data_IF_374449041283
#
_entry.id   IF_374449041283
#
_cell.length_a   1.000
_cell.length_b   1.000
_cell.length_c   1.000
_cell.angle_alpha   90.00
_cell.angle_beta   90.00
_cell.angle_gamma   90.00
#
_symmetry.space_group_name_H-M   'P 1'
#
loop_
_entity.id
_entity.type
_entity.pdbx_description
1 polymer ?
#
# COMPACT_ATOMS: atom_id res chain seq x y z
N UNK A 1 -5.61 12.60 15.32
CA UNK A 1 -6.34 11.71 14.24
C UNK A 1 -5.77 12.41 13.15
N UNK A 2 -5.98 11.22 11.84
CA UNK A 2 -5.87 11.31 11.21
C UNK A 2 -6.90 11.15 10.17
N UNK A 3 -7.39 12.08 8.78
CA UNK A 3 -8.38 12.03 7.80
C UNK A 3 -7.69 11.85 7.18
N UNK A 4 -8.33 11.02 5.88
CA UNK A 4 -8.02 11.24 4.58
C UNK A 4 -8.73 12.02 3.73
N UNK A 5 -7.81 12.76 2.42
CA UNK A 5 -8.75 13.79 1.75
C UNK A 5 -9.74 13.43 0.88
N UNK A 6 -9.60 11.92 0.54
CA UNK A 6 -10.65 11.70 0.01
C UNK A 6 -12.28 11.70 0.07
N UNK A 7 -12.38 11.62 1.78
CA UNK A 7 -13.97 11.63 1.72
C UNK A 7 -15.09 10.49 1.79
N UNK A 8 -13.81 9.42 1.09
CA UNK A 8 -14.15 7.81 1.34
C UNK A 8 -14.00 7.38 2.61
N UNK A 9 -15.00 6.16 2.56
CA UNK A 9 -14.46 5.89 3.82
C UNK A 9 -13.36 4.59 3.32
N UNK A 10 -12.97 4.31 4.74
CA UNK A 10 -11.71 3.40 4.56
C UNK A 10 -11.88 2.30 4.88
N UNK A 11 -11.85 0.99 3.21
CA UNK A 11 -12.44 -0.21 3.39
C UNK A 11 -11.37 -1.52 3.72
N UNK A 12 -9.89 -0.78 3.84
CA UNK A 12 -9.30 -2.00 4.12
C UNK A 12 -7.86 -1.64 5.03
N UNK A 13 -7.30 -2.12 5.94
CA UNK A 13 -6.17 -1.60 6.50
C UNK A 13 -5.22 -2.54 6.87
N UNK A 14 -4.06 -2.61 6.25
CA UNK A 14 -2.87 -4.11 6.41
C UNK A 14 -1.56 -3.43 7.34
N UNK A 15 -1.16 -3.81 8.04
CA UNK A 15 0.18 -3.80 8.96
C UNK A 15 0.95 -4.93 7.61
N UNK A 16 2.20 -3.87 7.84
CA UNK A 16 3.09 -4.38 7.30
C UNK A 16 4.15 -5.80 8.09
N UNK A 17 3.08 -6.79 8.36
CA UNK A 17 3.91 -7.68 9.37
C UNK A 17 4.91 -8.66 8.93
N UNK A 18 5.11 -8.58 7.43
CA UNK A 18 6.62 -9.84 6.99
C UNK A 18 7.49 -9.03 7.87
N UNK A 19 7.92 -10.62 8.77
CA UNK A 19 9.32 -10.38 9.06
C UNK A 19 10.59 -10.56 8.04
N UNK A 20 11.21 -9.08 7.45
CA UNK A 20 12.35 -9.43 6.49
C UNK A 20 12.95 -10.41 6.65
N UNK A 21 13.27 -11.43 5.94
CA UNK A 21 14.49 -12.38 5.37
C UNK A 21 15.70 -11.87 5.59
N UNK A 22 16.27 -10.37 5.03
CA UNK A 22 17.07 -9.65 5.63
C UNK A 22 17.19 -8.37 6.29
N UNK A 23 18.44 -8.27 7.29
CA UNK A 23 17.93 -7.66 8.38
C UNK A 23 18.06 -5.98 7.71
N UNK A 24 19.00 -6.19 6.74
CA UNK A 24 19.11 -4.06 6.15
C UNK A 24 17.83 -3.45 5.92
N UNK A 25 17.10 -4.08 5.62
CA UNK A 25 15.53 -3.01 4.99
C UNK A 25 14.49 -3.42 5.97
N UNK A 26 14.04 -2.91 7.41
CA UNK A 26 13.17 -2.93 8.19
C UNK A 26 11.81 -2.16 7.67
N UNK A 27 11.06 -2.43 7.30
CA UNK A 27 9.26 -1.69 6.98
C UNK A 27 8.10 -2.38 7.62
N UNK A 28 8.66 -3.34 8.68
CA UNK A 28 7.43 -3.94 9.63
C UNK A 28 6.45 -2.64 10.19
N UNK A 29 7.25 -1.38 10.54
CA UNK A 29 6.54 -0.01 10.82
C UNK A 29 5.15 0.64 9.30
N UNK A 30 5.56 -0.25 8.37
CA UNK A 30 4.72 0.31 7.21
C UNK A 30 3.21 -0.07 7.48
N UNK A 31 1.92 0.88 7.47
CA UNK A 31 0.97 0.74 7.41
C UNK A 31 0.46 0.68 5.76
N UNK A 32 -0.53 0.41 5.94
CA UNK A 32 -1.45 0.58 4.38
C UNK A 32 -3.18 0.58 4.38
N UNK A 33 -3.76 1.79 3.60
CA UNK A 33 -5.27 1.47 3.48
C UNK A 33 -5.69 1.84 2.56
N UNK A 34 -6.83 1.28 2.19
CA UNK A 34 -7.28 1.73 1.02
C UNK A 34 -8.83 2.31 1.28
N UNK A 35 -9.31 3.34 0.47
CA UNK A 35 -10.42 4.21 0.42
C UNK A 35 -10.80 4.28 -0.96
N UNK A 36 -11.94 3.61 -1.77
CA UNK A 36 -12.33 4.06 -2.89
C UNK A 36 -11.33 3.38 -3.69
N UNK A 37 -10.51 4.37 -4.58
CA UNK A 37 -9.73 4.09 -5.89
C UNK A 37 -8.07 4.76 -5.05
N UNK A 38 -8.53 5.10 -4.01
CA UNK A 38 -6.66 5.15 -3.45
C UNK A 38 -6.24 4.78 -2.04
N UNK A 39 -4.77 4.28 -2.44
CA UNK A 39 -4.23 3.60 -1.79
C UNK A 39 -3.14 4.53 -0.59
N UNK A 40 -2.82 4.60 0.58
CA UNK A 40 -1.85 5.47 1.48
C UNK A 40 -0.75 4.11 1.96
N UNK A 41 0.45 4.91 2.38
CA UNK A 41 0.99 3.99 3.24
C UNK A 41 1.83 5.28 4.17
N UNK A 42 1.30 4.49 4.96
CA UNK A 42 1.99 5.27 6.44
C UNK A 42 3.58 4.83 7.15
N UNK A 43 4.20 5.70 7.27
CA UNK A 43 5.33 4.97 7.99
C UNK A 43 4.55 5.15 9.89
N UNK A 44 4.34 4.24 10.29
CA UNK A 44 4.12 4.39 11.87
C UNK A 44 5.46 3.91 12.88
N UNK A 45 6.05 4.91 12.67
CA UNK A 45 7.61 5.09 13.54
C UNK A 45 7.30 5.33 15.24
N UNK A 46 7.71 3.91 15.25
CA UNK A 46 7.66 3.80 17.02
C UNK A 46 6.42 3.64 17.64
N UNK A 47 5.47 2.74 17.00
CA UNK A 47 4.01 2.68 17.44
C UNK A 47 3.52 3.54 18.40
N UNK A 48 3.01 4.83 17.06
CA UNK A 48 1.91 5.67 17.38
C UNK A 48 2.58 7.36 17.67
N UNK A 49 3.77 7.42 18.22
CA UNK A 49 4.10 9.09 18.33
C UNK A 49 3.70 9.82 16.78
N UNK A 50 4.06 8.95 15.55
CA UNK A 50 4.25 9.89 14.51
C UNK A 50 3.58 9.02 13.54
N UNK A 51 2.28 9.38 12.66
CA UNK A 51 2.03 8.69 11.69
C UNK A 51 1.86 9.62 10.03
N UNK A 52 3.29 9.34 9.68
CA UNK A 52 3.32 9.81 8.34
C UNK A 52 3.06 9.63 7.44
N UNK A 53 2.60 10.20 6.40
CA UNK A 53 2.17 9.67 4.55
C UNK A 53 3.35 9.53 3.76
N UNK A 54 4.00 8.43 3.54
CA UNK A 54 5.16 7.61 3.12
C UNK A 54 4.52 7.61 1.20
N UNK A 55 4.16 7.08 1.17
CA UNK A 55 3.04 6.80 -0.21
C UNK A 55 1.67 7.25 -0.23
N UNK A 56 1.26 8.21 -1.36
CA UNK A 56 0.04 7.86 -1.95
C UNK A 56 -0.15 7.58 -3.52
N UNK A 57 -0.96 6.11 -3.63
CA UNK A 57 -1.48 6.29 -4.91
C UNK A 57 -2.92 6.22 -5.09
N UNK A 58 -2.93 6.51 -6.34
CA UNK A 58 -4.76 7.34 -6.61
C UNK A 58 -4.73 6.46 -8.18
N UNK A 59 -5.51 5.58 -8.32
CA UNK A 59 -6.50 4.85 -9.48
C UNK A 59 -7.29 6.38 -10.10
N UNK A 60 -7.67 5.72 -11.37
CA UNK A 60 -8.99 6.65 -11.96
C UNK A 60 -10.47 6.91 -11.33
N UNK A 61 -11.35 7.64 -11.01
CA UNK A 61 -12.33 8.15 -10.36
C UNK A 61 -13.07 6.64 -10.53
N UNK A 62 -13.40 5.92 -11.69
CA UNK A 62 -14.43 5.23 -12.05
C UNK A 62 -13.87 3.84 -11.32
N UNK A 63 -12.50 3.79 -11.29
CA UNK A 63 -12.45 2.31 -10.78
C UNK A 63 -12.16 2.62 -9.05
N UNK A 64 -11.83 1.39 -8.57
CA UNK A 64 -12.00 0.71 -6.97
C UNK A 64 -11.16 0.13 -6.83
N UNK A 65 -10.41 0.30 -5.99
CA UNK A 65 -9.15 -1.01 -5.04
C UNK A 65 -10.24 -1.45 -4.17
N UNK A 66 -10.26 -3.20 -4.13
CA UNK A 66 -10.86 -4.16 -3.54
C UNK A 66 -9.65 -5.17 -2.48
N UNK A 67 -8.39 -5.22 -3.24
CA UNK A 67 -7.58 -5.94 -2.42
C UNK A 67 -6.15 -5.04 -2.55
N UNK A 68 -5.34 -5.65 -0.92
CA UNK A 68 -3.87 -5.15 -0.95
C UNK A 68 -3.00 -6.82 -0.33
N UNK A 69 -1.84 -6.62 -0.42
CA UNK A 69 -0.78 -7.55 0.08
C UNK A 69 0.44 -6.70 0.03
N UNK A 70 1.08 -7.29 1.50
CA UNK A 70 2.62 -6.54 1.13
C UNK A 70 3.63 -7.70 0.57
N UNK A 71 4.48 -7.07 -0.13
CA UNK A 71 5.42 -8.51 -0.98
C UNK A 71 6.89 -7.78 -0.21
N UNK A 72 7.50 -8.20 0.51
CA UNK A 72 9.11 -7.65 0.70
C UNK A 72 9.77 -8.38 -0.05
N UNK A 73 11.07 -7.73 -0.99
CA UNK A 73 12.11 -8.54 -1.38
C UNK A 73 12.95 -7.42 -1.24
N UNK A 74 14.39 -7.91 -1.42
CA UNK A 74 15.51 -7.71 -0.70
C UNK A 74 16.08 -6.12 -0.61
N UNK A 75 15.87 -5.49 -1.58
CA UNK A 75 15.64 -4.04 -1.85
C UNK A 75 14.59 -3.03 -2.05
N UNK A 76 13.56 -3.71 -1.49
CA UNK A 76 12.21 -3.13 -2.13
C UNK A 76 10.92 -3.51 -1.31
N UNK A 77 10.08 -2.70 -1.09
CA UNK A 77 8.45 -3.04 -0.43
C UNK A 77 7.50 -3.14 -1.51
N UNK A 78 7.47 -3.86 -1.84
CA UNK A 78 6.41 -3.94 -2.98
C UNK A 78 4.96 -4.02 -2.06
N UNK A 79 3.77 -3.01 -3.55
CA UNK A 79 2.19 -3.40 -2.80
C UNK A 79 1.90 -4.50 -3.90
N UNK A 80 1.10 -5.21 -3.59
CA UNK A 80 0.17 -5.29 -4.82
C UNK A 80 -1.04 -4.79 -4.10
N UNK A 81 -2.11 -4.02 -5.26
CA UNK A 81 -3.02 -4.02 -5.14
C UNK A 81 -4.11 -4.53 -6.25
N UNK A 82 -5.33 -4.53 -5.80
CA UNK A 82 -6.27 -4.82 -7.09
C UNK A 82 -7.43 -4.24 -7.04
N UNK A 83 -8.04 -3.66 -8.57
CA UNK A 83 -8.85 -2.93 -8.86
C UNK A 83 -9.85 -3.84 -9.87
N UNK A 84 -10.77 -4.67 -9.78
CA UNK A 84 -11.40 -5.34 -10.78
C UNK A 84 -10.68 -6.74 -11.28
N UNK A 85 -10.33 -6.79 -12.52
CA UNK A 85 -9.48 -7.60 -12.92
C UNK A 85 -8.15 -7.43 -12.86
N UNK A 86 -7.64 -6.29 -12.46
CA UNK A 86 -6.33 -6.40 -12.76
C UNK A 86 -5.76 -6.40 -11.24
N UNK A 87 -4.27 -6.72 -11.30
CA UNK A 87 -3.32 -6.65 -10.30
C UNK A 87 -1.93 -5.51 -9.76
N UNK A 88 -2.14 -4.58 -9.88
CA UNK A 88 -1.05 -3.46 -9.83
C UNK A 88 0.47 -3.86 -9.01
N UNK A 89 1.34 -4.00 -9.46
CA UNK A 89 2.97 -4.16 -8.47
C UNK A 89 3.18 -2.58 -8.09
N UNK A 90 3.14 -1.98 -7.07
CA UNK A 90 3.58 -0.85 -6.81
C UNK A 90 5.16 -1.10 -5.86
N UNK A 91 6.11 -0.71 -6.63
CA UNK A 91 7.41 0.10 -5.70
C UNK A 91 6.99 1.17 -4.78
N UNK A 92 7.13 0.83 -3.47
CA UNK A 92 7.17 1.92 -2.59
C UNK A 92 8.91 2.84 -2.47
N UNK A 93 9.85 1.94 -2.75
CA UNK A 93 10.89 2.78 -2.86
C UNK A 93 11.02 4.01 -4.01
N UNK A 94 10.48 3.17 -5.00
CA UNK A 94 10.03 3.76 -6.51
C UNK A 94 8.93 4.85 -6.82
N UNK A 95 7.70 4.74 -6.08
CA UNK A 95 6.83 5.63 -6.11
C UNK A 95 6.30 5.10 -7.29
N UNK A 96 6.06 4.11 -7.74
CA UNK A 96 5.62 3.86 -9.16
C UNK A 96 5.22 2.55 -9.46
N UNK A 97 4.14 2.10 -9.92
CA UNK A 97 3.68 0.94 -10.73
C UNK A 97 4.65 0.55 -11.61
N UNK A 98 5.04 -0.81 -11.19
CA UNK A 98 5.93 -1.80 -11.57
C UNK A 98 5.85 -2.96 -12.31
N UNK A 99 4.97 -2.72 -12.70
CA UNK A 99 4.25 -4.59 -12.98
C UNK A 99 2.55 -4.44 -12.91
N UNK A 100 1.83 -5.01 -14.22
CA UNK A 100 0.40 -5.30 -14.18
C UNK A 100 0.31 -6.70 -14.55
N UNK A 101 -0.45 -7.63 -13.77
CA UNK A 101 -1.07 -8.81 -14.00
C UNK A 101 -2.64 -8.57 -14.32
N UNK A 102 -2.92 -9.18 -15.73
CA UNK A 102 -3.73 -8.99 -16.25
C UNK A 102 -4.51 -10.61 -16.58
N UNK A 103 -5.25 -11.50 -16.15
CA UNK A 103 -5.56 -12.66 -16.44
C UNK A 103 -7.20 -12.68 -15.27
N UNK A 104 -7.59 -12.65 -14.64
CA UNK A 104 -8.94 -12.64 -14.17
C UNK A 104 -9.85 -12.53 -15.20
N UNK A 105 -10.88 -13.33 -15.34
CA UNK A 105 -11.66 -13.33 -16.32
C UNK A 105 -13.34 -13.48 -15.79
#
# INVERSE_FOLDING_TARGET
>A
IIKENHLKEITLVKFNLNVNINKDLDVSNLVATIGSNQLNVYDNEHCGDHLDIMSNFQLKPEETLKAMCWINIEEDCLMAVSSSNIIRLLSLARSMEVFTLNGHS
#
